data_IF_504860785290
#
_entry.id   IF_504860785290
#
_cell.length_a   1.000
_cell.length_b   1.000
_cell.length_c   1.000
_cell.angle_alpha   90.00
_cell.angle_beta   90.00
_cell.angle_gamma   90.00
#
_symmetry.space_group_name_H-M   'P 1'
#
loop_
_entity.id
_entity.type
_entity.pdbx_description
1 polymer ?
#
# COMPACT_ATOMS: atom_id res chain seq x y z
N UNK A 1 13.31 4.41 25.18
CA UNK A 1 13.14 5.76 25.34
C UNK A 1 12.23 6.36 26.21
N UNK A 2 11.30 6.04 25.80
CA UNK A 2 9.62 6.37 26.99
C UNK A 2 9.44 5.54 27.79
N UNK A 3 9.63 4.09 27.69
CA UNK A 3 9.61 3.41 28.95
C UNK A 3 10.36 3.94 30.31
N UNK A 4 11.93 4.06 30.10
CA UNK A 4 13.17 4.57 31.05
C UNK A 4 12.37 5.97 31.49
N UNK A 5 12.14 6.88 30.58
CA UNK A 5 11.43 8.12 30.68
C UNK A 5 10.27 8.04 31.97
N UNK A 6 8.91 7.04 31.64
CA UNK A 6 7.86 7.45 32.39
C UNK A 6 8.77 6.39 33.88
N UNK A 7 9.49 5.47 34.30
CA UNK A 7 9.95 4.63 35.02
C UNK A 7 10.34 5.71 36.21
N UNK A 8 11.07 6.70 35.58
CA UNK A 8 12.03 7.78 36.20
C UNK A 8 10.88 8.68 36.77
N UNK A 9 9.76 9.20 35.94
CA UNK A 9 8.91 9.92 36.52
C UNK A 9 8.18 9.04 37.61
N UNK A 10 7.47 7.82 37.74
CA UNK A 10 6.99 6.79 38.80
C UNK A 10 7.97 6.99 39.67
N UNK A 11 9.13 6.87 39.82
CA UNK A 11 10.40 6.64 41.29
C UNK A 11 10.13 7.99 41.29
N UNK A 12 9.95 9.11 40.99
CA UNK A 12 10.68 10.37 41.43
C UNK A 12 9.20 11.03 41.97
N UNK A 13 7.53 10.35 41.78
CA UNK A 13 6.84 11.17 42.11
C UNK A 13 6.54 10.24 43.39
N UNK A 14 6.67 8.58 43.29
CA UNK A 14 6.23 7.91 45.12
C UNK A 14 7.37 8.00 45.80
N UNK A 15 8.63 8.62 45.12
CA UNK A 15 9.61 9.44 46.48
C UNK A 15 9.35 10.65 46.74
N UNK A 16 8.44 11.33 45.48
CA UNK A 16 7.87 12.59 46.70
C UNK A 16 6.71 12.84 47.48
N UNK A 17 5.88 11.43 46.99
CA UNK A 17 4.87 10.91 47.86
C UNK A 17 5.19 10.24 49.83
N UNK A 18 6.25 9.77 49.25
CA UNK A 18 6.72 9.15 50.54
C UNK A 18 7.16 10.15 51.46
N UNK A 19 8.27 11.26 50.48
CA UNK A 19 9.14 11.46 51.56
C UNK A 19 9.32 13.26 51.83
N UNK A 20 8.07 13.72 51.00
CA UNK A 20 7.91 15.54 51.16
C UNK A 20 7.47 16.13 52.35
N UNK A 21 7.09 15.27 53.51
CA UNK A 21 6.34 15.59 54.83
C UNK A 21 7.59 15.13 55.68
N UNK A 22 8.62 14.39 55.22
CA UNK A 22 9.84 13.62 56.18
C UNK A 22 10.36 14.42 56.41
N UNK A 23 11.39 14.11 57.61
CA UNK A 23 13.04 14.62 57.97
C UNK A 23 13.25 16.43 57.19
N UNK A 24 13.44 17.18 57.61
CA UNK A 24 14.00 18.01 57.03
C UNK A 24 14.77 18.07 55.47
N UNK A 25 15.80 17.26 56.00
CA UNK A 25 16.45 16.70 55.03
C UNK A 25 15.89 16.14 54.08
N UNK A 26 14.68 15.22 53.65
CA UNK A 26 14.64 14.18 52.99
C UNK A 26 13.38 15.03 52.01
N UNK A 27 12.37 16.02 53.08
CA UNK A 27 11.77 17.26 52.48
C UNK A 27 12.53 18.10 51.44
N UNK A 28 13.93 18.16 51.91
CA UNK A 28 14.57 19.02 50.66
C UNK A 28 14.82 18.31 49.18
N UNK A 29 15.10 17.03 49.73
CA UNK A 29 15.69 15.86 48.67
C UNK A 29 14.18 15.71 47.56
N UNK A 30 13.29 15.94 48.71
CA UNK A 30 11.68 15.62 47.60
C UNK A 30 11.07 16.88 47.10
N UNK A 31 11.73 18.77 47.29
CA UNK A 31 11.50 19.23 46.83
C UNK A 31 12.23 19.57 45.20
N UNK A 32 13.31 18.84 45.53
CA UNK A 32 14.48 18.85 44.32
C UNK A 32 14.00 17.61 43.42
N UNK A 33 13.91 16.80 43.66
CA UNK A 33 12.50 15.84 42.67
C UNK A 33 11.77 16.78 42.09
N UNK A 34 10.72 17.55 42.91
CA UNK A 34 9.74 18.07 42.38
C UNK A 34 9.82 19.07 40.93
N UNK A 35 11.56 19.96 41.40
CA UNK A 35 11.51 20.81 40.45
C UNK A 35 12.51 20.13 39.03
N UNK A 36 13.15 19.11 39.32
CA UNK A 36 13.28 18.14 37.96
C UNK A 36 12.43 17.61 37.46
N UNK A 37 11.61 16.81 38.04
CA UNK A 37 9.97 16.39 37.51
C UNK A 37 9.14 17.88 36.46
N UNK A 38 9.20 18.83 37.28
CA UNK A 38 8.22 20.01 36.88
C UNK A 38 9.28 20.63 35.75
N UNK A 39 10.52 20.33 35.25
CA UNK A 39 11.44 20.69 34.12
C UNK A 39 10.93 19.55 32.85
N UNK A 40 11.07 18.00 33.38
CA UNK A 40 10.68 17.17 32.54
C UNK A 40 9.29 17.49 31.42
N UNK A 41 8.07 17.87 32.58
CA UNK A 41 6.81 18.15 32.09
C UNK A 41 6.84 19.83 31.00
N UNK A 42 8.12 20.21 31.70
CA UNK A 42 8.11 21.43 30.50
C UNK A 42 8.65 21.35 29.32
N UNK A 43 10.14 20.24 29.29
CA UNK A 43 10.85 20.31 27.82
C UNK A 43 9.99 19.30 27.07
N UNK A 44 8.81 19.07 27.10
CA UNK A 44 8.11 17.61 26.31
C UNK A 44 8.25 16.49 26.99
N UNK A 45 7.63 15.64 27.47
CA UNK A 45 7.47 14.65 27.22
C UNK A 45 7.59 13.72 26.34
N UNK A 46 8.36 12.51 26.13
CA UNK A 46 8.16 11.82 24.91
C UNK A 46 6.76 11.25 24.94
N UNK A 47 6.62 11.42 23.29
CA UNK A 47 4.94 10.52 23.32
C UNK A 47 5.00 9.26 23.86
N UNK A 48 3.82 8.62 24.03
CA UNK A 48 3.77 6.49 23.77
C UNK A 48 3.39 6.97 22.28
N UNK A 49 4.79 5.74 21.66
CA UNK A 49 4.64 5.27 20.87
C UNK A 49 3.55 4.20 20.46
N UNK A 50 2.41 4.77 20.54
CA UNK A 50 1.32 4.26 20.26
C UNK A 50 1.27 2.99 19.32
N UNK A 51 1.27 1.76 18.92
CA UNK A 51 1.41 1.13 18.06
C UNK A 51 0.19 1.00 17.59
N UNK A 52 -0.17 1.73 16.23
CA UNK A 52 -1.72 1.34 15.61
C UNK A 52 -2.30 0.28 15.89
N UNK A 53 -3.64 0.05 16.13
CA UNK A 53 -4.54 -0.81 16.03
C UNK A 53 -3.73 -1.89 15.11
N UNK A 54 -3.76 -3.19 14.96
CA UNK A 54 -3.60 -4.11 14.32
C UNK A 54 -4.22 -3.49 13.02
N UNK A 55 -2.77 -3.17 11.57
CA UNK A 55 -3.21 -2.37 10.22
C UNK A 55 -3.69 -4.04 9.98
N UNK A 56 -5.87 -3.64 9.74
CA UNK A 56 -6.16 -4.58 8.36
C UNK A 56 -6.18 -3.57 6.98
N UNK A 57 -6.21 -4.18 6.27
CA UNK A 57 -6.69 -3.33 5.31
C UNK A 57 -7.63 -4.95 4.52
N UNK A 58 -8.80 -4.23 4.39
CA UNK A 58 -10.37 -4.70 3.94
C UNK A 58 -10.90 -4.02 2.47
N UNK A 59 -10.47 -5.00 1.70
CA UNK A 59 -10.98 -4.71 0.31
C UNK A 59 -12.73 -5.29 0.46
N UNK A 60 -13.64 -4.81 -0.06
CA UNK A 60 -14.69 -5.18 -0.24
C UNK A 60 -15.44 -6.43 -0.99
N UNK A 61 -16.10 -7.25 -1.04
CA UNK A 61 -16.45 -7.54 -2.74
C UNK A 61 -17.24 -6.89 -3.22
N UNK A 62 -16.72 -7.84 -4.87
CA UNK A 62 -16.73 -6.52 -5.82
C UNK A 62 -17.73 -7.20 -7.08
N UNK A 63 -18.41 -8.76 -6.40
CA UNK A 63 -19.67 -9.17 -7.31
C UNK A 63 -18.69 -10.48 -8.10
N UNK A 64 -19.19 -10.88 -8.98
CA UNK A 64 -18.72 -11.64 -10.33
C UNK A 64 -18.77 -11.25 -11.84
N UNK A 65 -17.70 -11.83 -12.52
CA UNK A 65 -18.50 -11.02 -13.70
C UNK A 65 -17.80 -12.48 -14.61
N UNK A 66 -18.39 -12.94 -15.81
CA UNK A 66 -18.09 -14.63 -16.49
C UNK A 66 -16.72 -13.87 -17.16
N UNK A 67 -15.90 -14.93 -17.54
CA UNK A 67 -14.75 -14.74 -17.86
C UNK A 67 -15.30 -14.57 -19.63
N UNK A 68 -14.33 -14.82 -20.53
CA UNK A 68 -13.01 -13.85 -20.01
C UNK A 68 -13.30 -12.39 -19.71
N UNK A 69 -12.66 -11.86 -18.46
CA UNK A 69 -12.68 -10.38 -17.89
C UNK A 69 -12.06 -9.44 -18.57
N UNK A 70 -10.92 -9.84 -18.67
CA UNK A 70 -9.88 -8.98 -20.01
C UNK A 70 -8.91 -9.87 -20.46
N UNK A 71 -8.81 -9.69 -21.73
CA UNK A 71 -8.11 -10.69 -23.20
C UNK A 71 -7.52 -9.60 -23.62
N UNK A 72 -6.42 -10.35 -24.42
CA UNK A 72 -5.24 -9.61 -25.23
C UNK A 72 -5.23 -10.80 -26.39
N UNK A 73 -5.77 -10.11 -27.87
CA UNK A 73 -5.85 -11.55 -28.71
C UNK A 73 -4.52 -10.97 -30.17
N UNK A 74 -3.75 -11.40 -29.87
CA UNK A 74 -2.59 -11.16 -30.84
C UNK A 74 -2.15 -9.66 -31.34
N UNK A 75 -2.18 -8.83 -30.25
CA UNK A 75 -1.96 -8.33 -29.87
C UNK A 75 -0.33 -7.43 -30.28
N UNK A 76 0.09 -6.83 -31.22
CA UNK A 76 0.90 -5.61 -31.21
C UNK A 76 1.02 -4.29 -31.07
N UNK A 77 2.19 -3.93 -30.18
CA UNK A 77 2.32 -2.66 -29.66
C UNK A 77 3.62 -2.37 -29.54
N UNK A 78 3.80 -1.18 -29.58
CA UNK A 78 5.25 0.00 -29.54
C UNK A 78 4.76 1.40 -29.44
N UNK A 79 5.24 2.22 -29.03
CA UNK A 79 5.05 3.86 -29.05
C UNK A 79 5.34 4.42 -30.21
N UNK A 80 6.14 3.27 -31.22
CA UNK A 80 6.47 3.71 -32.50
C UNK A 80 6.25 2.23 -33.41
N UNK A 81 5.53 2.54 -34.64
CA UNK A 81 5.96 1.02 -35.76
C UNK A 81 6.98 0.74 -35.70
N UNK A 82 8.02 1.40 -35.88
CA UNK A 82 9.39 0.55 -35.81
C UNK A 82 9.86 -0.26 -34.85
N UNK A 83 9.67 0.32 -33.48
CA UNK A 83 10.07 -0.30 -32.13
C UNK A 83 9.02 -0.82 -31.27
N UNK A 84 8.46 -1.98 -31.99
CA UNK A 84 7.52 -2.93 -30.79
C UNK A 84 7.94 -3.40 -29.39
N UNK A 85 7.64 -2.96 -28.44
CA UNK A 85 7.35 -3.22 -27.09
C UNK A 85 7.04 -4.74 -27.13
N UNK A 86 5.80 -5.25 -27.91
CA UNK A 86 5.17 -6.43 -27.78
C UNK A 86 4.79 -6.59 -29.34
N UNK A 87 4.89 -8.17 -29.67
CA UNK A 87 4.45 -8.49 -30.62
C UNK A 87 3.71 -10.18 -30.62
N UNK A 88 2.72 -10.31 -31.18
CA UNK A 88 1.60 -11.19 -30.84
C UNK A 88 1.32 -11.44 -29.20
N UNK A 89 1.25 -10.94 -28.49
CA UNK A 89 1.06 -11.02 -26.97
C UNK A 89 -0.57 -12.04 -27.08
N UNK A 90 -0.72 -13.05 -26.29
CA UNK A 90 -2.21 -13.46 -26.28
C UNK A 90 -2.18 -13.96 -24.40
N UNK A 91 -3.43 -13.63 -24.12
CA UNK A 91 -3.26 -14.47 -22.87
C UNK A 91 -4.95 -13.46 -22.39
N UNK A 92 -5.23 -14.27 -21.19
CA UNK A 92 -6.48 -14.07 -20.45
C UNK A 92 -5.95 -13.31 -19.04
N UNK A 93 -6.54 -12.34 -18.58
CA UNK A 93 -6.71 -12.11 -17.15
C UNK A 93 -8.27 -12.06 -16.37
N UNK A 94 -8.24 -13.20 -15.63
CA UNK A 94 -9.89 -13.30 -14.45
C UNK A 94 -10.24 -12.77 -13.33
N UNK A 95 -11.12 -12.75 -12.46
CA UNK A 95 -11.25 -12.20 -11.37
C UNK A 95 -10.57 -13.16 -10.20
N UNK A 96 -9.72 -14.69 -10.46
CA UNK A 96 -9.37 -15.32 -9.63
C UNK A 96 -7.69 -15.30 -9.93
N UNK A 97 -7.35 -14.64 -11.09
CA UNK A 97 -5.92 -14.24 -11.43
C UNK A 97 -5.11 -13.47 -10.32
N UNK A 98 -3.60 -14.36 -9.96
CA UNK A 98 -2.89 -13.38 -8.78
C UNK A 98 -1.47 -13.49 -10.06
N UNK A 99 -1.41 -12.59 -10.39
CA UNK A 99 -0.23 -12.45 -11.47
C UNK A 99 0.94 -11.46 -11.07
N UNK A 100 1.91 -12.65 -10.75
CA UNK A 100 2.89 -11.11 -10.44
C UNK A 100 3.88 -11.10 -11.65
N UNK A 101 3.78 -9.74 -12.76
CA UNK A 101 4.58 -9.49 -14.09
C UNK A 101 6.06 -9.05 -13.72
N UNK A 102 7.26 -10.10 -14.10
CA UNK A 102 8.61 -9.28 -13.65
C UNK A 102 9.32 -9.27 -15.33
N UNK A 103 10.34 -8.51 -15.23
CA UNK A 103 11.14 -8.55 -16.20
C UNK A 103 11.81 -7.18 -15.77
N UNK A 104 12.97 -7.02 -16.70
CA UNK A 104 14.11 -6.12 -16.30
C UNK A 104 13.20 -4.36 -17.34
N UNK A 105 14.16 -3.22 -16.36
CA UNK A 105 13.55 -2.62 -16.29
C UNK A 105 13.76 -1.96 -17.99
N UNK A 106 12.66 -1.18 -18.50
CA UNK A 106 12.06 -1.01 -19.97
C UNK A 106 11.19 -2.00 -20.78
N UNK A 107 11.62 -3.28 -19.91
CA UNK A 107 10.38 -4.65 -20.63
C UNK A 107 9.25 -4.19 -21.09
N UNK A 108 8.69 -3.04 -20.63
CA UNK A 108 7.36 -3.04 -20.97
C UNK A 108 6.11 -2.86 -19.92
N UNK A 109 6.75 -3.57 -18.79
CA UNK A 109 5.94 -3.81 -17.77
C UNK A 109 4.78 -2.78 -17.18
N UNK A 110 4.91 -1.17 -16.83
CA UNK A 110 4.10 -0.75 -16.94
C UNK A 110 3.17 -0.15 -18.41
N UNK A 111 3.91 -0.38 -19.64
CA UNK A 111 3.15 -0.17 -20.75
C UNK A 111 2.05 -1.20 -21.07
N UNK A 112 2.44 -2.93 -20.54
CA UNK A 112 1.32 -3.53 -20.37
C UNK A 112 0.39 -2.98 -19.62
N UNK A 113 0.58 -2.48 -18.11
CA UNK A 113 -0.76 -2.03 -17.49
C UNK A 113 -1.92 -1.09 -18.11
N UNK A 114 -0.83 0.02 -18.87
CA UNK A 114 -1.83 1.27 -19.54
C UNK A 114 -2.54 0.49 -20.83
N UNK A 115 -1.83 -0.89 -21.18
CA UNK A 115 -2.24 -1.56 -22.18
C UNK A 115 -3.75 -1.96 -21.71
N UNK A 116 -3.75 -2.78 -20.02
CA UNK A 116 -4.52 -3.28 -19.80
C UNK A 116 -5.80 -2.03 -19.31
N UNK A 117 -5.99 -0.75 -18.47
CA UNK A 117 -6.43 0.11 -18.77
C UNK A 117 -7.16 0.45 -19.80
N UNK A 118 -6.35 0.82 -21.20
CA UNK A 118 -7.09 1.49 -21.89
C UNK A 118 -6.38 2.76 -22.35
N UNK A 119 -5.60 3.18 -21.52
CA UNK A 119 -4.22 4.50 -21.74
C UNK A 119 -3.68 4.14 -23.19
N UNK A 120 -3.63 3.27 -23.23
CA UNK A 120 -2.91 2.78 -24.72
C UNK A 120 -3.90 1.91 -25.80
N UNK A 121 -3.51 1.85 -26.75
CA UNK A 121 -4.57 1.14 -28.35
C UNK A 121 -3.43 0.46 -28.56
N UNK A 122 -3.74 -0.83 -28.67
CA UNK A 122 -2.89 -1.38 -29.56
C UNK A 122 -2.28 -1.04 -31.27
N UNK A 123 -1.58 -1.91 -31.59
CA UNK A 123 -1.12 -1.10 -32.98
C UNK A 123 -1.64 -2.05 -34.06
N UNK A 124 -1.91 -3.62 -33.78
CA UNK A 124 -2.34 -4.03 -34.68
C UNK A 124 -3.12 -5.43 -32.56
N UNK A 125 -4.19 -5.86 -33.57
CA UNK A 125 -5.00 -7.20 -32.91
C UNK A 125 -5.97 -6.52 -31.87
N UNK A 126 -6.10 -6.70 -30.69
CA UNK A 126 -7.50 -6.22 -29.87
C UNK A 126 -6.68 -6.41 -28.13
N UNK A 127 -7.32 -6.12 -27.39
CA UNK A 127 -7.47 -5.49 -25.82
C UNK A 127 -8.94 -5.93 -25.43
N UNK A 128 -9.46 -6.92 -25.48
CA UNK A 128 -11.76 -7.22 -25.36
C UNK A 128 -11.30 -7.10 -23.44
N UNK A 129 -11.81 -6.19 -23.30
CA UNK A 129 -12.62 -6.12 -21.91
C UNK A 129 -14.00 -6.31 -21.31
N UNK A 130 -14.53 -7.05 -20.16
CA UNK A 130 -15.97 -7.23 -20.22
C UNK A 130 -16.63 -6.13 -20.04
N UNK A 131 -17.26 -5.74 -20.42
CA UNK A 131 -17.95 -4.22 -20.51
C UNK A 131 -18.53 -3.60 -18.79
N UNK A 132 -18.85 -4.39 -17.97
CA UNK A 132 -18.60 -4.04 -16.51
C UNK A 132 -17.58 -4.20 -15.94
N UNK A 133 -16.19 -4.47 -16.56
CA UNK A 133 -15.37 -4.40 -15.65
C UNK A 133 -14.54 -3.07 -15.06
N UNK A 134 -14.13 -2.97 -13.91
CA UNK A 134 -13.96 -1.47 -13.66
C UNK A 134 -12.60 -1.77 -12.73
N UNK A 135 -11.74 -1.38 -13.07
CA UNK A 135 -10.18 -1.41 -12.69
C UNK A 135 -9.27 0.02 -11.64
N UNK A 136 -8.95 -0.43 -11.06
CA UNK A 136 -8.42 0.74 -10.56
C UNK A 136 -6.69 0.19 -10.39
N UNK A 137 -6.07 1.29 -10.64
CA UNK A 137 -4.52 1.29 -10.67
C UNK A 137 -3.77 1.96 -9.66
N UNK A 138 -2.84 1.55 -8.90
CA UNK A 138 -2.03 1.74 -7.91
C UNK A 138 -0.43 2.19 -8.39
N UNK A 139 -0.41 2.86 -9.07
CA UNK A 139 1.21 3.72 -9.27
C UNK A 139 1.94 4.33 -8.53
N UNK A 140 2.96 4.50 -8.49
CA UNK A 140 4.06 5.05 -7.84
C UNK A 140 4.02 6.96 -7.88
N UNK A 141 3.61 7.71 -8.97
CA UNK A 141 3.53 8.74 -9.24
C UNK A 141 1.50 9.33 -8.36
N UNK A 142 1.07 7.94 -8.03
CA UNK A 142 -0.40 8.42 -7.70
C UNK A 142 -0.57 9.15 -6.60
N UNK A 143 0.33 8.96 -5.74
CA UNK A 143 0.62 9.48 -3.99
C UNK A 143 1.05 11.67 -4.78
N UNK A 144 1.73 11.45 -5.44
CA UNK A 144 1.96 12.90 -6.21
C UNK A 144 0.98 13.96 -6.95
N UNK A 145 -0.26 13.22 -6.92
CA UNK A 145 -1.77 13.51 -7.15
C UNK A 145 -2.84 13.73 -6.12
N UNK A 146 -2.30 13.65 -4.63
CA UNK A 146 -3.01 13.95 -3.33
C UNK A 146 -2.89 15.47 -3.31
N UNK A 147 -4.00 16.08 -3.41
CA UNK A 147 -3.94 17.70 -2.57
C UNK A 147 -3.52 17.32 -1.24
N UNK A 148 -2.51 17.35 -0.69
CA UNK A 148 -1.80 17.47 0.22
C UNK A 148 -2.16 18.25 1.39
N UNK A 149 -3.04 19.73 1.16
CA UNK A 149 -3.67 20.67 2.11
C UNK A 149 -4.88 20.09 2.37
N UNK A 150 -5.05 19.38 1.75
CA UNK A 150 -6.57 19.08 2.69
C UNK A 150 -6.72 17.61 3.26
N UNK A 151 -7.38 17.39 4.01
CA UNK A 151 -7.11 15.82 5.06
C UNK A 151 -8.02 14.82 4.30
N UNK A 152 -7.46 13.65 4.90
CA UNK A 152 -7.88 12.58 3.91
C UNK A 152 -9.45 12.29 3.75
N UNK A 153 -10.32 12.78 4.90
CA UNK A 153 -11.70 12.53 4.94
C UNK A 153 -12.03 13.63 4.08
N UNK A 154 -11.57 15.12 3.70
CA UNK A 154 -12.06 15.94 3.11
C UNK A 154 -12.22 15.67 1.74
N UNK A 155 -10.67 14.95 1.26
CA UNK A 155 -10.69 14.36 0.04
C UNK A 155 -11.26 13.55 -0.04
N UNK A 156 -11.98 12.67 0.14
CA UNK A 156 -12.55 11.25 -0.17
C UNK A 156 -13.91 11.98 0.21
N UNK A 157 -14.37 13.40 0.42
CA UNK A 157 -15.80 13.66 0.66
C UNK A 157 -15.74 14.64 -0.66
N UNK A 158 -15.14 15.28 -1.74
CA UNK A 158 -14.59 15.86 -2.55
C UNK A 158 -14.41 15.21 -3.71
N UNK A 159 -13.31 13.94 -3.66
CA UNK A 159 -14.11 13.07 -4.87
C UNK A 159 -15.17 12.54 -4.77
N UNK A 160 -15.89 12.25 -3.80
CA UNK A 160 -17.17 11.56 -3.91
C UNK A 160 -18.52 12.23 -2.87
N UNK A 161 -18.72 13.08 -3.63
CA UNK A 161 -19.83 14.62 -3.36
C UNK A 161 -21.18 13.58 -2.66
N UNK A 162 -21.88 13.72 -1.38
CA UNK A 162 -23.24 13.52 -1.21
C UNK A 162 -22.88 12.45 -0.77
N UNK A 163 -21.71 11.60 -0.29
CA UNK A 163 -22.06 10.79 0.70
C UNK A 163 -21.44 10.79 2.03
N UNK A 164 -22.41 10.47 2.87
CA UNK A 164 -22.27 10.86 4.39
C UNK A 164 -21.14 11.17 5.13
N UNK A 165 -20.16 11.49 5.58
CA UNK A 165 -19.43 11.69 6.47
C UNK A 165 -19.12 10.59 6.83
N UNK A 166 -19.77 9.60 8.02
CA UNK A 166 -19.30 8.71 8.75
C UNK A 166 -19.16 7.62 7.76
N UNK A 167 -20.02 7.59 6.80
CA UNK A 167 -19.55 6.47 5.42
C UNK A 167 -18.12 6.22 5.32
N UNK A 168 -17.62 8.01 4.72
CA UNK A 168 -16.37 8.02 4.51
C UNK A 168 -15.02 7.86 5.55
N UNK A 169 -15.14 8.13 6.27
CA UNK A 169 -14.63 7.65 8.12
C UNK A 169 -13.92 6.30 7.89
N UNK A 170 -15.48 5.53 8.07
CA UNK A 170 -15.35 4.12 8.28
C UNK A 170 -14.79 3.59 7.23
N UNK A 171 -14.74 3.91 5.83
CA UNK A 171 -14.03 3.63 4.34
C UNK A 171 -12.59 3.55 4.44
N UNK A 172 -12.06 4.75 5.06
CA UNK A 172 -10.57 5.02 5.46
C UNK A 172 -10.31 4.45 6.53
N UNK A 173 -11.19 4.37 7.56
CA UNK A 173 -10.98 3.30 8.76
C UNK A 173 -10.36 1.92 8.17
N UNK A 174 -11.32 1.43 7.55
CA UNK A 174 -10.93 0.18 6.90
C UNK A 174 -9.03 -0.20 6.41
N UNK A 175 -8.72 1.12 5.61
CA UNK A 175 -7.48 0.88 5.76
C UNK A 175 -6.35 1.26 6.79
N UNK A 176 -6.51 1.42 7.80
CA UNK A 176 -5.96 1.27 9.19
C UNK A 176 -5.34 2.64 9.14
N UNK A 177 -6.39 4.08 9.01
CA UNK A 177 -5.67 5.33 9.35
C UNK A 177 -6.68 6.16 10.43
N UNK A 178 -5.89 6.43 11.57
CA UNK A 178 -6.64 6.65 12.78
C UNK A 178 -7.52 8.03 12.39
N UNK A 179 -9.01 7.75 13.45
CA UNK A 179 -9.61 8.72 13.33
C UNK A 179 -8.88 10.73 13.43
N UNK A 180 -8.14 10.64 14.09
CA UNK A 180 -7.12 11.89 14.67
C UNK A 180 -6.24 12.00 13.11
N UNK A 181 -5.88 11.10 12.20
CA UNK A 181 -5.20 11.30 10.98
C UNK A 181 -6.42 11.35 9.65
N UNK A 182 -7.28 10.60 9.80
CA UNK A 182 -8.09 11.68 9.00
C UNK A 182 -8.52 12.74 8.86
N UNK A 183 -8.59 13.12 9.77
CA UNK A 183 -8.88 15.13 9.45
C UNK A 183 -7.53 16.07 9.70
N UNK A 184 -6.21 15.18 10.03
CA UNK A 184 -5.09 16.03 9.66
C UNK A 184 -5.00 16.26 8.17
N UNK A 185 -4.35 17.45 7.77
CA UNK A 185 -3.86 18.09 6.27
C UNK A 185 -2.94 16.62 6.43
N UNK A 186 -2.58 16.03 4.53
CA UNK A 186 -2.28 15.32 4.29
C UNK A 186 -0.63 15.55 4.17
N UNK A 187 -0.35 16.20 3.75
CA UNK A 187 1.03 17.23 4.25
C UNK A 187 1.65 16.46 5.27
N UNK A 188 0.86 16.45 6.42
CA UNK A 188 1.67 15.92 8.07
C UNK A 188 1.40 14.20 8.36
N UNK A 189 0.89 13.47 7.05
CA UNK A 189 1.09 12.00 7.23
C UNK A 189 2.09 11.76 6.83
N UNK A 190 2.52 10.48 7.30
CA UNK A 190 3.92 9.76 6.85
C UNK A 190 3.48 9.26 5.46
N UNK A 191 4.14 9.24 4.63
CA UNK A 191 4.43 8.40 3.26
C UNK A 191 3.46 7.25 3.15
N UNK A 192 3.40 6.24 4.44
CA UNK A 192 2.85 4.77 4.56
C UNK A 192 1.38 5.41 5.01
N UNK A 193 1.04 6.31 5.85
CA UNK A 193 -0.57 6.69 6.05
C UNK A 193 -0.61 7.41 4.53
N UNK A 194 -0.13 8.10 3.76
CA UNK A 194 -0.70 8.59 2.39
C UNK A 194 -1.05 7.80 1.59
N UNK A 195 -0.19 6.25 1.55
CA UNK A 195 -0.29 5.17 0.72
C UNK A 195 -1.77 4.96 1.22
N UNK A 196 -1.98 4.40 2.71
CA UNK A 196 -3.35 3.97 2.93
C UNK A 196 -4.83 4.99 2.57
N UNK A 197 -4.49 6.19 2.20
CA UNK A 197 -5.61 7.13 1.36
C UNK A 197 -5.66 6.57 0.54
N UNK A 198 -5.17 6.04 -0.16
CA UNK A 198 -4.48 6.01 -2.12
C UNK A 198 -5.63 4.39 -1.96
N UNK A 199 -5.17 3.16 -0.94
CA UNK A 199 -5.93 2.39 -0.90
C UNK A 199 -7.49 2.28 -0.90
N UNK A 200 -7.49 3.35 0.98
CA UNK A 200 -9.15 3.49 0.62
C UNK A 200 -9.68 3.47 -0.36
N UNK A 201 -8.90 5.11 -1.43
CA UNK A 201 -9.61 5.79 -2.21
C UNK A 201 -9.96 4.69 -3.73
N UNK A 202 -8.81 4.14 -3.51
CA UNK A 202 -8.71 2.85 -4.78
C UNK A 202 -9.84 1.57 -4.45
N UNK A 203 -10.16 1.22 -3.61
CA UNK A 203 -11.18 0.37 -2.90
C UNK A 203 -12.75 0.29 -2.74
N UNK A 204 -12.66 1.83 -2.70
CA UNK A 204 -14.32 2.39 -2.56
C UNK A 204 -14.52 2.62 -3.93
N UNK A 205 -13.93 2.50 -5.09
CA UNK A 205 -14.36 2.46 -6.69
C UNK A 205 -14.66 0.94 -6.81
N UNK A 206 -14.55 -0.14 -5.63
CA UNK A 206 -15.18 -1.14 -6.09
C UNK A 206 -14.43 -2.12 -7.43
N UNK A 207 -13.30 -2.02 -7.41
CA UNK A 207 -12.44 -2.42 -9.01
C UNK A 207 -12.56 -3.97 -8.61
N UNK A 208 -12.77 -4.91 -9.89
CA UNK A 208 -12.99 -6.27 -9.82
C UNK A 208 -11.85 -6.45 -10.40
N UNK A 209 -10.63 -5.62 -10.79
CA UNK A 209 -9.37 -6.07 -11.25
C UNK A 209 -8.28 -4.78 -10.60
N UNK A 210 -6.98 -4.74 -10.04
CA UNK A 210 -6.30 -4.18 -8.72
C UNK A 210 -4.96 -4.68 -9.70
N UNK A 211 -4.43 -3.12 -10.59
CA UNK A 211 -3.08 -3.28 -11.07
C UNK A 211 -2.17 -2.41 -9.90
N UNK A 212 -1.43 -3.14 -9.24
CA UNK A 212 -0.28 -2.37 -8.44
C UNK A 212 1.21 -2.21 -9.27
N UNK A 213 1.69 -1.01 -9.19
CA UNK A 213 2.73 -1.25 -9.83
C UNK A 213 3.80 -0.84 -8.55
N UNK A 214 4.61 -1.28 -8.25
CA UNK A 214 5.56 -1.05 -7.18
C UNK A 214 4.97 -0.36 -6.09
N UNK A 215 3.81 -1.47 -5.66
CA UNK A 215 2.75 -0.03 -4.46
C UNK A 215 3.64 -0.86 -2.69
N UNK A 216 5.20 -1.05 -2.80
CA UNK A 216 5.47 -1.33 -2.01
C UNK A 216 6.63 -0.16 -1.60
N UNK A 217 7.02 0.55 -2.39
CA UNK A 217 7.79 1.94 -2.36
C UNK A 217 6.92 2.81 -0.95
N UNK A 218 7.82 3.12 0.34
CA UNK A 218 7.32 3.92 1.18
C UNK A 218 6.17 3.06 2.06
N UNK A 219 6.26 1.78 2.14
CA UNK A 219 5.50 0.75 2.91
C UNK A 219 6.40 0.45 3.84
N UNK A 220 6.21 0.02 5.08
CA UNK A 220 6.81 -0.87 6.08
C UNK A 220 6.97 -1.88 5.73
N UNK A 221 6.86 -3.25 6.70
CA UNK A 221 6.94 -4.52 6.61
C UNK A 221 5.51 -5.08 7.15
N UNK A 222 5.01 -4.21 8.20
CA UNK A 222 4.06 -4.59 8.95
C UNK A 222 3.10 -3.85 8.06
N UNK A 223 3.03 -3.13 7.63
CA UNK A 223 1.71 -2.42 6.07
C UNK A 223 2.07 -3.43 4.83
N UNK A 224 2.98 -3.81 4.37
CA UNK A 224 3.28 -4.65 3.26
C UNK A 224 2.16 -6.40 3.66
N UNK A 225 2.59 -6.69 5.04
CA UNK A 225 1.97 -8.09 5.30
C UNK A 225 0.56 -7.53 5.56
N UNK A 226 -0.14 -6.99 6.44
CA UNK A 226 -1.37 -6.29 6.32
C UNK A 226 -1.76 -6.12 4.62
N UNK A 227 -1.49 -5.66 3.73
CA UNK A 227 -1.62 -5.56 2.41
C UNK A 227 -1.81 -6.82 2.04
N UNK A 228 -1.24 -7.85 2.07
CA UNK A 228 -0.73 -9.17 1.14
C UNK A 228 -1.99 -9.92 1.88
N UNK A 229 -2.06 -9.63 3.53
CA UNK A 229 -3.10 -10.66 3.66
C UNK A 229 -4.57 -10.25 3.13
N UNK A 230 -4.90 -8.89 3.12
CA UNK A 230 -6.54 -8.03 2.35
C UNK A 230 -6.56 -8.73 1.09
N UNK A 231 -4.98 -8.26 0.45
CA UNK A 231 -5.05 -8.83 -1.35
C UNK A 231 -5.65 -10.36 -1.52
N UNK A 232 -5.33 -11.43 -0.42
CA UNK A 232 -5.13 -12.86 -0.72
C UNK A 232 -7.08 -13.27 -0.13
N UNK A 233 -7.50 -11.94 0.99
CA UNK A 233 -8.34 -12.45 0.94
C UNK A 233 -9.91 -11.73 -0.07
N UNK A 234 -9.24 -11.01 -0.72
CA UNK A 234 -10.43 -10.00 -1.90
C UNK A 234 -10.51 -10.98 -3.18
N UNK A 235 -11.74 -11.13 -3.54
CA UNK A 235 -12.37 -11.86 -4.37
C UNK A 235 -11.82 -10.96 -6.07
N UNK A 236 -11.09 -9.94 -6.46
CA UNK A 236 -11.29 -9.59 -7.43
C UNK A 236 -9.76 -9.97 -7.98
N UNK A 237 -9.68 -10.00 -9.28
CA UNK A 237 -8.27 -10.31 -10.16
C UNK A 237 -7.43 -9.28 -9.25
N UNK A 238 -5.90 -9.49 -9.51
CA UNK A 238 -4.82 -8.86 -9.12
C UNK A 238 -3.93 -9.09 -10.47
N UNK A 239 -2.76 -7.85 -10.50
CA UNK A 239 -1.79 -7.96 -11.66
C UNK A 239 -0.99 -7.07 -10.69
N UNK A 240 0.30 -7.67 -10.34
CA UNK A 240 1.26 -6.57 -9.28
C UNK A 240 2.64 -7.04 -10.41
N UNK A 241 3.03 -5.56 -10.29
CA UNK A 241 4.78 -5.01 -10.51
C UNK A 241 5.31 -4.63 -9.18
N UNK A 242 6.49 -5.60 -8.97
CA UNK A 242 7.23 -5.43 -7.68
C UNK A 242 8.08 -6.06 -7.94
N UNK A 243 9.32 -5.44 -7.27
CA UNK A 243 10.47 -6.08 -6.28
C UNK A 243 10.73 -6.81 -5.63
N UNK A 244 9.94 -6.64 -5.02
CA UNK A 244 9.53 -7.43 -3.17
C UNK A 244 9.13 -8.49 -3.67
N UNK A 245 10.00 -9.59 -3.22
CA UNK A 245 10.16 -11.08 -3.15
C UNK A 245 8.92 -11.56 -2.42
N UNK A 246 8.70 -10.50 -1.12
CA UNK A 246 8.29 -11.24 0.01
C UNK A 246 6.34 -11.31 -0.86
N UNK A 247 6.40 -10.23 -0.80
CA UNK A 247 4.97 -9.61 -1.50
C UNK A 247 4.55 -10.62 -2.40
N UNK A 248 5.25 -10.85 -3.59
CA UNK A 248 5.03 -11.59 -4.42
C UNK A 248 4.44 -12.59 -4.63
N UNK A 249 5.43 -13.67 -3.65
CA UNK A 249 5.24 -14.62 -2.74
C UNK A 249 3.94 -15.26 -1.79
N UNK A 250 3.54 -13.99 -1.05
CA UNK A 250 2.39 -14.38 -0.86
C UNK A 250 1.15 -14.21 -1.26
N UNK A 251 0.99 -13.32 -2.34
CA UNK A 251 -0.26 -12.99 -3.00
C UNK A 251 -0.41 -13.66 -4.48
N UNK A 252 0.85 -13.57 -4.84
CA UNK A 252 0.98 -14.04 -6.83
C UNK A 252 1.01 -16.02 -6.37
N UNK A 253 -0.03 -16.34 -7.71
CA UNK A 253 -0.41 -17.30 -8.55
C UNK A 253 0.33 -18.09 -9.21
N UNK A 254 0.81 -17.16 -10.23
CA UNK A 254 1.47 -16.56 -11.86
C UNK A 254 2.33 -15.89 -11.56
N UNK A 255 3.52 -16.09 -12.25
CA UNK A 255 4.16 -15.61 -12.50
C UNK A 255 4.81 -15.13 -14.14
N UNK A 256 4.45 -13.94 -14.58
CA UNK A 256 4.40 -13.52 -15.86
C UNK A 256 5.67 -12.57 -16.54
N UNK A 257 6.44 -13.30 -16.86
CA UNK A 257 7.65 -12.73 -17.45
C UNK A 257 7.91 -11.62 -18.85
N UNK A 258 7.79 -10.44 -19.07
CA UNK A 258 8.27 -9.34 -20.01
C UNK A 258 9.41 -9.93 -20.55
N UNK A 259 9.62 -10.37 -21.61
CA UNK A 259 10.54 -10.18 -21.91
C UNK A 259 10.67 -10.47 -23.79
N UNK A 260 11.91 -10.37 -24.50
CA UNK A 260 11.85 -10.49 -25.92
C UNK A 260 10.42 -10.17 -26.92
N UNK A 261 9.86 -8.78 -26.69
CA UNK A 261 8.78 -9.09 -26.85
C UNK A 261 7.71 -9.48 -26.71
N UNK A 262 7.61 -10.40 -25.96
CA UNK A 262 6.40 -11.32 -25.28
C UNK A 262 6.34 -10.79 -23.85
N UNK A 263 5.10 -11.48 -23.14
CA UNK A 263 4.89 -11.70 -22.22
C UNK A 263 4.34 -13.36 -21.86
N UNK A 264 5.42 -14.16 -20.95
CA UNK A 264 5.55 -15.71 -21.18
C UNK A 264 4.86 -15.78 -19.84
N UNK A 265 4.46 -17.34 -19.50
CA UNK A 265 3.78 -17.42 -18.09
C UNK A 265 5.60 -18.35 -17.53
N UNK A 266 6.04 -18.22 -16.45
CA UNK A 266 6.82 -18.85 -15.72
C UNK A 266 6.17 -20.24 -15.04
N UNK A 267 6.88 -21.21 -15.50
CA UNK A 267 6.26 -22.76 -14.63
C UNK A 267 6.97 -22.75 -13.54
N UNK A 268 7.67 -22.02 -12.83
CA UNK A 268 7.73 -22.33 -11.80
C UNK A 268 7.35 -21.09 -10.27
N UNK A 269 7.32 -21.24 -9.20
CA UNK A 269 7.30 -20.31 -8.47
C UNK A 269 8.19 -18.83 -8.31
N UNK A 270 7.79 -18.16 -7.72
CA UNK A 270 8.78 -16.70 -7.64
C UNK A 270 10.78 -17.09 -7.12
N UNK A 271 10.75 -17.94 -6.44
CA UNK A 271 12.05 -18.59 -5.48
C UNK A 271 12.57 -18.86 -6.79
N UNK A 272 11.95 -20.21 -7.91
CA UNK A 272 12.74 -20.65 -8.73
C UNK A 272 12.83 -19.52 -9.77
N UNK A 273 12.32 -18.66 -10.09
CA UNK A 273 12.45 -17.11 -11.02
C UNK A 273 13.76 -16.88 -10.40
N UNK A 274 14.19 -16.33 -9.16
CA UNK A 274 14.71 -15.74 -8.69
C UNK A 274 16.55 -16.60 -8.77
N UNK A 275 16.57 -18.09 -8.43
CA UNK A 275 17.27 -19.20 -8.83
C UNK A 275 17.65 -18.81 -10.36
N UNK A 276 16.82 -19.03 -11.24
CA UNK A 276 17.01 -18.65 -12.87
C UNK A 276 17.56 -17.56 -13.22
N UNK A 277 16.86 -16.32 -12.26
CA UNK A 277 17.90 -15.00 -12.82
C UNK A 277 19.31 -14.74 -11.98
N UNK A 278 19.79 -15.75 -10.94
CA UNK A 278 20.85 -15.51 -10.59
C UNK A 278 21.85 -16.71 -11.70
N UNK A 279 21.23 -17.93 -12.20
CA UNK A 279 22.15 -18.48 -13.06
C UNK A 279 22.70 -17.93 -14.31
N UNK A 280 21.55 -17.10 -14.76
CA UNK A 280 21.68 -16.33 -16.47
C UNK A 280 22.35 -15.01 -15.77
N UNK A 281 23.07 -14.73 -14.81
CA UNK A 281 23.87 -13.52 -14.25
C UNK A 281 25.16 -14.10 -14.04
N UNK A 282 25.50 -15.70 -13.96
CA UNK A 282 26.63 -16.00 -13.28
C UNK A 282 27.13 -15.76 -12.30
N UNK A 283 26.18 -15.84 -11.16
CA UNK A 283 26.40 -15.70 -9.74
C UNK A 283 25.37 -16.79 -9.12
#
# INVERSE_FOLDING_TARGET
QYRWEQEQISSMKEYIARFGHGSAKLARQAQSKEKTLAKMERGGLTERVVRDKVLVFRFTDVGKLPPPVLQFVEVDFGYTPDNLIYKSIDFGVDLDSRIALVGPNGAGKSTLLKLMTGDLSPLDGMVKRHNHLRIAQFHQHLADKLELSVSALQYMMNEYPGIEEEKMRAAIGKFGLTGKAQIMPMQNLSDGQRSRVIFAWLAWRLPHLLLLDEPTNHLDIETIDSLAEALNEWDGGLVLVSHDFRLINQVAKEIWVCENKRVTRWGGDIMDFKRHLKSKAGL
#
